data_IF_786880088051
#
_entry.id   IF_786880088051
#
_cell.length_a   1.000
_cell.length_b   1.000
_cell.length_c   1.000
_cell.angle_alpha   90.00
_cell.angle_beta   90.00
_cell.angle_gamma   90.00
#
_symmetry.space_group_name_H-M   'P 1'
#
loop_
_entity.id
_entity.type
_entity.pdbx_description
1 polymer ?
#
# COMPACT_ATOMS: atom_id res chain seq x y z
N UNK A 1 -16.19 16.15 0.48
CA UNK A 1 -15.45 17.04 -0.92
C UNK A 1 -14.16 16.04 -1.25
N UNK A 2 -13.38 15.72 -2.25
CA UNK A 2 -11.65 15.56 -1.98
C UNK A 2 -11.36 17.35 -2.04
N UNK A 3 -10.11 17.67 -1.10
CA UNK A 3 -10.08 19.22 -1.53
C UNK A 3 -8.15 18.29 -1.66
N UNK A 4 -8.60 18.53 -2.99
CA UNK A 4 -7.21 18.49 -3.81
C UNK A 4 -5.99 19.55 -3.71
N UNK A 5 -6.07 20.03 -3.25
CA UNK A 5 -4.98 21.68 -2.97
C UNK A 5 -4.76 20.89 -1.34
N UNK A 6 -4.83 20.52 -0.35
CA UNK A 6 -4.76 20.24 0.50
C UNK A 6 -3.71 18.77 0.43
N UNK A 7 -4.21 18.15 -0.73
CA UNK A 7 -3.73 16.79 -0.45
C UNK A 7 -2.35 17.21 -1.28
N UNK A 8 -2.64 17.93 -2.73
CA UNK A 8 -1.10 17.69 -3.28
C UNK A 8 0.07 18.40 -2.34
N UNK A 9 -0.64 19.82 -1.64
CA UNK A 9 0.30 20.17 -0.95
C UNK A 9 0.88 19.39 0.64
N UNK A 10 0.34 18.32 1.01
CA UNK A 10 0.76 17.03 1.35
C UNK A 10 1.69 16.00 1.05
N UNK A 11 1.29 15.99 -0.91
CA UNK A 11 2.48 15.04 -1.10
C UNK A 11 4.15 15.59 -1.81
N UNK A 12 3.72 16.89 -1.55
CA UNK A 12 4.64 18.12 -2.04
C UNK A 12 6.04 18.32 -1.33
N UNK A 13 5.37 18.28 0.16
CA UNK A 13 6.26 18.00 1.84
C UNK A 13 6.95 17.14 1.76
N UNK A 14 6.85 15.78 1.24
CA UNK A 14 7.07 14.21 1.46
C UNK A 14 8.69 14.23 0.95
N UNK A 15 9.45 14.22 2.11
CA UNK A 15 10.89 13.75 1.82
C UNK A 15 11.45 11.75 1.62
N UNK A 16 11.79 11.89 0.54
CA UNK A 16 11.84 10.02 0.77
C UNK A 16 13.33 9.70 1.62
N UNK A 17 13.10 9.07 2.03
CA UNK A 17 14.15 8.59 2.75
C UNK A 17 14.86 7.65 2.48
N UNK A 18 14.26 6.71 1.20
CA UNK A 18 15.02 5.99 0.58
C UNK A 18 14.08 4.47 1.25
N UNK A 19 13.42 4.03 1.77
CA UNK A 19 13.11 2.48 1.81
C UNK A 19 11.75 2.42 1.57
N UNK A 20 10.99 1.47 1.46
CA UNK A 20 9.80 1.05 0.99
C UNK A 20 8.94 -0.02 1.55
N UNK A 21 8.05 0.55 3.12
CA UNK A 21 7.28 -0.28 3.99
C UNK A 21 6.25 -0.48 3.22
N UNK A 22 5.92 -1.94 2.51
CA UNK A 22 4.76 -2.07 1.73
C UNK A 22 3.68 -2.64 3.07
N UNK A 23 4.36 -3.46 3.77
CA UNK A 23 3.70 -3.88 5.18
C UNK A 23 2.91 -2.84 5.96
N UNK A 24 3.60 -2.01 6.29
CA UNK A 24 3.00 -0.91 6.81
C UNK A 24 2.09 -0.02 6.55
N UNK A 25 2.44 0.41 5.28
CA UNK A 25 1.19 1.51 4.16
C UNK A 25 -0.13 0.48 4.12
N UNK A 26 0.05 -1.17 3.96
CA UNK A 26 -0.97 -1.80 3.78
C UNK A 26 -1.76 -1.60 5.05
N UNK A 27 -1.29 -2.18 6.49
CA UNK A 27 -1.53 -1.85 7.80
C UNK A 27 -2.36 -0.32 8.21
N UNK A 28 -1.49 0.75 7.90
CA UNK A 28 -2.40 2.09 7.92
C UNK A 28 -3.43 2.14 7.15
N UNK A 29 -3.04 2.05 5.55
CA UNK A 29 -4.43 1.94 5.02
C UNK A 29 -5.65 1.09 5.35
N UNK A 30 -5.50 0.08 6.16
CA UNK A 30 -6.24 -0.29 6.48
C UNK A 30 -7.41 -0.06 7.42
N UNK A 31 -6.34 0.21 9.00
CA UNK A 31 -6.77 0.67 10.30
C UNK A 31 -7.51 2.19 9.74
N UNK A 32 -7.26 2.87 8.87
CA UNK A 32 -7.74 3.72 8.43
C UNK A 32 -9.45 3.58 7.42
N UNK A 33 -9.90 2.35 7.13
CA UNK A 33 -11.27 2.34 6.80
C UNK A 33 -11.98 2.20 7.78
N UNK A 34 -13.52 2.15 7.19
CA UNK A 34 -14.38 1.59 7.99
C UNK A 34 -14.65 0.11 7.87
N UNK A 35 -15.77 -0.76 8.37
CA UNK A 35 -16.03 -1.81 8.31
C UNK A 35 -16.70 -1.72 7.04
N UNK A 36 -16.92 -2.86 5.80
CA UNK A 36 -17.34 -3.48 4.80
C UNK A 36 -16.85 -3.04 3.61
N UNK A 37 -17.42 -2.88 2.46
CA UNK A 37 -16.77 -2.91 1.12
C UNK A 37 -15.52 -1.75 1.12
N UNK A 38 -14.64 -2.02 0.90
CA UNK A 38 -13.72 -1.00 0.96
C UNK A 38 -12.06 -1.15 0.02
N UNK A 39 -11.79 -0.45 -0.38
CA UNK A 39 -10.71 -0.68 -1.17
C UNK A 39 -9.42 0.33 -0.85
N UNK A 40 -7.65 -0.16 -1.23
CA UNK A 40 -6.51 0.03 -0.89
C UNK A 40 -6.24 0.02 -2.19
N UNK A 41 -5.77 0.60 -3.04
CA UNK A 41 -4.85 0.93 -3.84
C UNK A 41 -3.20 1.30 -3.61
N UNK A 42 -2.54 0.31 -3.46
CA UNK A 42 -0.97 0.48 -3.36
C UNK A 42 -0.59 0.58 -4.95
N UNK A 43 0.72 1.82 -4.93
CA UNK A 43 1.60 2.25 -5.81
C UNK A 43 2.46 2.17 -5.02
N UNK A 44 3.55 1.73 -6.09
CA UNK A 44 5.23 1.10 -5.49
C UNK A 44 5.60 1.32 -7.24
N UNK A 45 7.05 1.79 -6.83
CA UNK A 45 8.33 1.79 -7.83
C UNK A 45 9.44 0.69 -7.44
N UNK A 46 9.47 0.23 -5.95
CA UNK A 46 10.14 -0.65 -5.62
C UNK A 46 9.96 -1.89 -4.66
N UNK A 47 10.82 -2.42 -4.26
CA UNK A 47 10.77 -3.85 -3.38
C UNK A 47 10.23 -3.24 -2.22
N UNK A 48 9.86 -4.10 -1.72
CA UNK A 48 9.58 -3.83 0.15
C UNK A 48 10.76 -4.15 0.68
N UNK A 49 11.39 -3.08 1.80
CA UNK A 49 12.90 -3.16 2.30
C UNK A 49 13.11 -3.14 3.58
N UNK A 50 11.46 -4.15 4.46
CA UNK A 50 11.46 -3.87 5.74
C UNK A 50 10.59 -5.55 6.08
N UNK A 51 11.16 -5.76 7.07
CA UNK A 51 11.37 -7.08 8.21
C UNK A 51 9.88 -7.69 7.83
N UNK A 52 8.71 -7.14 7.24
CA UNK A 52 7.61 -8.08 7.42
C UNK A 52 7.06 -8.46 6.04
N UNK A 53 6.91 -9.23 5.56
CA UNK A 53 6.51 -9.99 4.36
C UNK A 53 5.58 -9.13 3.48
N UNK A 54 5.03 -8.52 2.25
CA UNK A 54 3.71 -7.81 1.93
C UNK A 54 2.62 -8.91 2.07
N UNK A 55 3.11 -10.30 1.36
CA UNK A 55 2.29 -11.47 0.65
C UNK A 55 1.31 -11.46 2.01
N UNK A 56 2.31 -11.77 3.33
CA UNK A 56 1.77 -12.13 4.26
C UNK A 56 1.14 -11.09 4.98
N UNK A 57 0.95 -9.86 4.64
CA UNK A 57 0.26 -8.86 5.36
C UNK A 57 -1.28 -8.52 4.17
N UNK A 58 -1.02 -8.72 3.41
CA UNK A 58 -2.10 -8.68 2.44
C UNK A 58 -3.01 -10.08 3.26
N UNK A 59 -2.80 -11.16 2.61
CA UNK A 59 -3.38 -12.45 3.43
C UNK A 59 -3.60 -11.92 4.47
N UNK A 60 -3.41 -11.51 5.48
CA UNK A 60 -3.83 -11.16 7.00
C UNK A 60 -4.84 -10.56 6.92
N UNK A 61 -5.05 -8.85 6.18
CA UNK A 61 -5.80 -8.06 6.07
C UNK A 61 -6.80 -8.62 5.09
N UNK A 62 -6.75 -9.53 4.28
CA UNK A 62 -7.80 -9.90 3.56
C UNK A 62 -9.15 -10.84 4.49
N UNK A 63 -8.14 -11.58 5.42
CA UNK A 63 -8.90 -12.30 6.46
C UNK A 63 -9.89 -11.24 8.03
N UNK A 64 -9.14 -10.22 7.83
CA UNK A 64 -9.56 -9.53 9.49
C UNK A 64 -10.42 -8.65 8.46
N UNK A 65 -10.35 -7.97 7.26
CA UNK A 65 -11.50 -7.31 6.21
C UNK A 65 -12.07 -8.11 5.34
N UNK A 66 -13.18 -8.72 5.56
CA UNK A 66 -13.27 -9.47 4.53
C UNK A 66 -13.80 -8.84 3.31
N UNK A 67 -14.54 -7.45 3.44
CA UNK A 67 -14.60 -6.54 2.01
C UNK A 67 -13.55 -5.66 1.75
N UNK A 68 -12.81 -5.90 1.96
CA UNK A 68 -11.31 -5.11 1.80
C UNK A 68 -10.52 -5.34 0.16
N UNK A 69 -10.90 -4.68 -0.73
CA UNK A 69 -10.09 -5.53 -2.02
C UNK A 69 -8.78 -4.47 -1.96
N UNK A 70 -7.83 -5.17 -2.39
CA UNK A 70 -6.76 -4.53 -2.83
C UNK A 70 -5.92 -4.57 -4.17
N UNK A 71 -5.30 -3.53 -4.56
CA UNK A 71 -4.93 -3.78 -5.87
C UNK A 71 -3.70 -2.82 -6.27
N UNK A 72 -2.90 -3.70 -6.78
CA UNK A 72 -1.09 -2.79 -6.97
C UNK A 72 -1.43 -1.72 -8.24
N UNK A 73 -0.33 -1.31 -8.20
CA UNK A 73 0.25 -0.65 -9.60
C UNK A 73 1.84 -0.18 -9.03
N UNK A 74 2.38 -0.93 -10.21
CA UNK A 74 4.05 -1.13 -10.09
C UNK A 74 4.78 0.41 -11.26
N UNK A 75 5.00 1.11 -10.50
CA UNK A 75 5.79 2.07 -11.35
C UNK A 75 7.59 1.63 -11.50
N UNK A 76 7.49 1.44 -12.69
CA UNK A 76 9.18 0.94 -13.27
C UNK A 76 9.79 -0.04 -12.04
N UNK A 77 8.98 -1.49 -11.98
CA UNK A 77 9.34 -2.29 -10.97
C UNK A 77 9.41 -3.89 -12.04
N UNK A 78 10.70 -3.93 -12.09
CA UNK A 78 10.87 -5.52 -12.03
C UNK A 78 11.16 -6.58 -11.15
N UNK A 79 11.58 -7.83 -11.62
CA UNK A 79 12.04 -8.33 -10.97
C UNK A 79 11.59 -8.90 -9.42
N UNK A 80 11.89 -8.72 -8.26
CA UNK A 80 11.74 -9.21 -7.06
C UNK A 80 10.34 -8.32 -6.48
N UNK A 81 10.29 -7.01 -6.72
CA UNK A 81 9.26 -5.92 -6.48
C UNK A 81 8.33 -6.32 -7.66
N UNK A 82 8.57 -6.59 -8.18
CA UNK A 82 7.20 -6.84 -9.29
C UNK A 82 6.75 -8.24 -9.19
N UNK A 83 7.02 -9.27 -8.10
CA UNK A 83 6.95 -10.10 -8.04
C UNK A 83 6.16 -10.26 -6.49
N UNK A 84 6.79 -9.56 -5.61
CA UNK A 84 6.07 -8.77 -4.11
C UNK A 84 4.63 -8.36 -4.26
N UNK A 85 4.35 -7.29 -5.40
CA UNK A 85 2.87 -6.81 -6.15
C UNK A 85 2.43 -7.51 -6.53
N UNK A 86 2.66 -8.63 -7.19
CA UNK A 86 1.73 -9.29 -7.73
C UNK A 86 1.38 -10.18 -6.88
N UNK A 87 1.83 -10.75 -5.42
CA UNK A 87 1.41 -11.62 -4.63
C UNK A 87 0.37 -11.47 -3.74
N UNK A 88 0.49 -9.36 -3.39
CA UNK A 88 -0.85 -9.13 -3.05
C UNK A 88 -2.30 -9.19 -3.56
#
# INVERSE_FOLDING_TARGET
PLDRTAMGSAIDAITPSGYTPISLALQTGADALPDGDTAIVLVSDGEDTCDTPPCDTATNLKKTHPGLTISTVGFKVDGAAADQLRCI
#
